data_IF_054706619643
#
_entry.id   IF_054706619643
#
_cell.length_a   1.000
_cell.length_b   1.000
_cell.length_c   1.000
_cell.angle_alpha   90.00
_cell.angle_beta   90.00
_cell.angle_gamma   90.00
#
_symmetry.space_group_name_H-M   'P 1'
#
loop_
_entity.id
_entity.type
_entity.pdbx_description
1 polymer ?
#
# COMPACT_ATOMS: atom_id res chain seq x y z
N UNK A 1 20.11 109.57 25.17
CA UNK A 1 21.74 109.42 25.37
C UNK A 1 21.48 107.53 24.79
N UNK A 2 22.73 107.29 24.56
CA UNK A 2 22.90 105.78 23.88
C UNK A 2 21.78 105.60 23.04
N UNK A 3 22.12 105.15 21.86
CA UNK A 3 23.17 104.07 21.17
C UNK A 3 22.65 102.77 20.84
N UNK A 4 22.62 101.98 19.82
CA UNK A 4 22.77 102.39 18.68
C UNK A 4 22.41 100.22 17.96
N UNK A 5 21.77 101.08 16.91
CA UNK A 5 21.67 99.93 15.73
C UNK A 5 22.55 98.37 15.87
N UNK A 6 22.14 97.47 15.64
CA UNK A 6 22.34 97.04 13.98
C UNK A 6 21.73 95.43 13.93
N UNK A 7 21.66 94.88 12.54
CA UNK A 7 21.01 92.96 12.02
C UNK A 7 22.26 92.17 12.23
N UNK A 8 21.93 90.92 12.54
CA UNK A 8 22.11 89.69 12.13
C UNK A 8 21.14 89.20 12.80
N UNK A 9 21.02 87.56 11.66
CA UNK A 9 20.87 86.55 10.97
C UNK A 9 19.78 86.33 10.64
N UNK A 10 19.79 85.55 9.43
CA UNK A 10 18.64 84.59 8.66
C UNK A 10 19.50 82.93 9.16
N UNK A 11 18.69 82.36 9.79
CA UNK A 11 18.87 81.29 9.76
C UNK A 11 18.26 80.01 9.57
N UNK A 12 17.67 79.41 8.30
CA UNK A 12 16.99 78.64 7.71
C UNK A 12 17.60 77.35 8.02
N UNK A 13 17.33 76.29 8.68
CA UNK A 13 17.96 75.31 8.94
C UNK A 13 16.84 74.20 8.68
N UNK A 14 17.20 73.64 7.23
CA UNK A 14 16.42 72.02 7.16
C UNK A 14 16.70 70.95 7.96
N UNK A 15 16.38 70.35 8.16
CA UNK A 15 16.20 68.83 8.94
C UNK A 15 15.56 67.87 9.13
N UNK A 16 15.78 67.46 7.86
CA UNK A 16 14.93 66.00 7.81
C UNK A 16 13.73 65.90 8.13
N UNK A 17 12.58 64.97 7.24
CA UNK A 17 11.70 64.29 7.35
C UNK A 17 12.35 62.89 8.19
N UNK A 18 12.35 62.77 9.10
CA UNK A 18 12.83 61.72 10.16
C UNK A 18 11.11 60.86 9.87
N UNK A 19 10.95 59.98 8.62
CA UNK A 19 9.93 58.90 8.47
C UNK A 19 10.31 58.02 9.04
N UNK A 20 9.66 57.84 10.11
CA UNK A 20 9.87 56.85 11.05
C UNK A 20 9.83 55.34 10.49
N UNK A 21 10.41 54.23 10.47
CA UNK A 21 10.34 52.79 9.76
C UNK A 21 9.96 52.17 11.20
N UNK A 22 8.59 52.48 11.28
CA UNK A 22 7.74 51.87 12.23
C UNK A 22 8.09 50.13 11.79
N UNK A 23 8.20 49.43 12.93
CA UNK A 23 8.16 48.12 12.00
C UNK A 23 7.13 47.37 11.32
N UNK A 24 7.03 47.01 10.71
CA UNK A 24 5.54 46.46 9.46
C UNK A 24 5.49 45.26 10.29
N UNK A 25 4.80 44.82 11.11
CA UNK A 25 4.10 43.97 11.58
C UNK A 25 4.51 43.21 10.15
N UNK A 26 5.08 42.01 10.01
CA UNK A 26 4.81 40.81 9.33
C UNK A 26 3.46 39.93 9.65
N UNK A 27 2.57 40.62 8.96
CA UNK A 27 1.31 39.78 8.99
C UNK A 27 1.26 38.40 8.04
N UNK A 28 0.97 37.41 8.37
CA UNK A 28 0.68 35.94 7.63
C UNK A 28 0.30 36.56 6.37
N UNK A 29 -0.81 37.45 6.50
CA UNK A 29 -1.38 37.69 5.05
C UNK A 29 -1.46 39.40 5.30
N UNK A 30 -0.89 39.51 4.24
CA UNK A 30 -0.36 41.03 4.12
C UNK A 30 -1.48 42.09 3.95
N UNK A 31 -1.70 43.34 3.97
CA UNK A 31 -3.16 44.27 3.67
C UNK A 31 -2.56 44.68 2.19
N UNK A 32 -1.28 44.60 1.41
CA UNK A 32 -1.32 44.36 0.56
C UNK A 32 0.10 43.25 0.02
N UNK A 33 -0.62 42.38 -0.35
CA UNK A 33 0.09 41.50 -0.93
C UNK A 33 0.47 41.52 -2.38
N UNK A 34 1.68 40.46 -2.60
CA UNK A 34 2.05 40.44 -4.23
C UNK A 34 0.34 39.28 -4.42
N UNK A 35 -0.44 39.85 -5.27
CA UNK A 35 -1.18 38.83 -6.26
C UNK A 35 -0.62 36.78 -6.39
N UNK A 36 -1.23 35.89 -6.15
CA UNK A 36 -0.64 34.87 -6.37
C UNK A 36 -0.36 34.56 -4.83
N UNK A 37 0.15 35.24 -4.06
CA UNK A 37 0.80 34.71 -2.44
C UNK A 37 0.35 33.85 -1.80
N UNK A 38 0.87 32.99 -1.35
CA UNK A 38 -0.12 31.97 -0.60
C UNK A 38 0.15 32.10 1.17
N UNK A 39 -0.94 32.44 1.86
CA UNK A 39 -0.62 32.70 3.44
C UNK A 39 -1.04 31.65 4.13
N UNK A 40 -1.05 31.27 5.58
CA UNK A 40 -2.27 30.39 6.10
C UNK A 40 -2.75 31.24 7.59
N UNK A 41 -4.15 30.60 7.68
CA UNK A 41 -5.10 31.99 8.80
C UNK A 41 -5.03 30.46 9.49
N UNK A 42 -5.86 30.93 10.84
CA UNK A 42 -5.86 29.78 12.06
C UNK A 42 -7.51 29.96 12.13
N UNK A 43 -8.10 31.03 11.02
CA UNK A 43 -9.58 31.13 10.43
C UNK A 43 -10.30 29.92 10.16
N UNK A 44 -11.11 29.98 9.93
CA UNK A 44 -12.04 28.73 8.88
C UNK A 44 -12.12 29.62 7.80
N UNK A 45 -11.77 30.91 7.91
CA UNK A 45 -12.05 32.20 6.22
C UNK A 45 -10.93 32.61 6.14
N UNK A 46 -11.18 32.76 4.98
CA UNK A 46 -9.91 33.21 4.12
C UNK A 46 -9.92 36.13 4.48
N UNK A 47 -9.50 36.44 4.74
CA UNK A 47 -9.77 38.11 5.02
C UNK A 47 -10.18 37.90 3.41
N UNK A 48 -10.55 39.35 3.42
CA UNK A 48 -10.99 40.30 2.04
C UNK A 48 -9.71 40.31 1.27
N UNK A 49 -9.48 40.18 -0.05
CA UNK A 49 -8.53 40.26 -1.03
C UNK A 49 -7.89 38.98 -1.43
N UNK A 50 -8.29 38.21 -0.44
CA UNK A 50 -8.11 36.75 -0.17
C UNK A 50 -9.24 35.50 -1.11
N UNK A 51 -8.88 34.45 -1.54
CA UNK A 51 -9.73 33.15 -1.36
C UNK A 51 -8.85 31.76 -0.76
N UNK A 52 -9.72 30.34 -0.56
CA UNK A 52 -8.93 29.08 -0.15
C UNK A 52 -8.55 28.72 -1.13
N UNK A 53 -6.76 28.31 -1.05
CA UNK A 53 -6.27 27.26 -1.83
C UNK A 53 -6.67 25.79 -1.45
N UNK A 54 -8.08 26.11 -2.07
CA UNK A 54 -9.51 24.47 -1.86
C UNK A 54 -9.03 23.74 -3.31
N UNK A 55 -8.59 23.82 -4.39
CA UNK A 55 -8.60 23.43 -5.79
C UNK A 55 -9.75 24.05 -6.35
N UNK A 56 -10.54 25.06 -5.89
CA UNK A 56 -11.90 25.76 -6.43
C UNK A 56 -11.67 26.29 -8.06
N UNK A 57 -12.88 25.85 -8.67
CA UNK A 57 -12.56 26.76 -10.21
C UNK A 57 -13.14 28.45 -9.47
N UNK A 58 -12.47 29.11 -10.30
CA UNK A 58 -12.89 30.63 -10.18
C UNK A 58 -12.93 31.32 -11.35
N UNK A 59 -14.04 32.39 -11.64
CA UNK A 59 -14.34 33.06 -12.87
C UNK A 59 -12.87 33.70 -13.66
N UNK A 60 -12.66 33.88 -15.00
CA UNK A 60 -11.17 34.20 -15.47
C UNK A 60 -11.29 36.39 -15.51
N UNK A 61 -12.92 36.44 -15.59
CA UNK A 61 -13.08 37.87 -15.70
C UNK A 61 -13.65 38.73 -14.14
N UNK A 62 -13.52 37.87 -13.46
CA UNK A 62 -13.36 38.11 -11.75
C UNK A 62 -11.85 38.43 -11.28
N UNK A 63 -11.12 37.83 -11.73
CA UNK A 63 -9.84 37.49 -11.45
C UNK A 63 -8.39 37.55 -12.33
N UNK A 64 -8.74 38.48 -13.47
CA UNK A 64 -8.31 38.87 -14.50
C UNK A 64 -6.28 38.66 -14.25
N UNK A 65 -6.05 39.49 -12.90
CA UNK A 65 -5.00 39.71 -12.23
C UNK A 65 -4.01 38.16 -12.20
N UNK A 66 -4.93 37.41 -11.19
CA UNK A 66 -4.55 36.26 -10.75
C UNK A 66 -3.98 35.39 -12.09
N UNK A 67 -5.51 35.16 -12.88
CA UNK A 67 -5.28 35.05 -13.80
C UNK A 67 -3.97 34.70 -14.77
N UNK A 68 -3.78 35.81 -15.19
CA UNK A 68 -2.28 36.33 -15.78
C UNK A 68 -0.75 35.57 -15.25
N UNK A 69 -0.98 35.53 -13.65
CA UNK A 69 -0.12 34.68 -13.18
C UNK A 69 0.11 32.98 -13.77
N UNK A 70 -1.45 32.65 -12.56
CA UNK A 70 -1.51 31.25 -12.80
C UNK A 70 -1.85 30.40 -13.78
N UNK A 71 -2.33 31.05 -15.28
CA UNK A 71 -3.24 30.16 -15.99
C UNK A 71 -3.91 29.39 -15.70
N UNK A 72 -4.26 28.03 -16.31
CA UNK A 72 -4.43 26.67 -16.07
C UNK A 72 -3.39 25.74 -15.44
N UNK A 73 -2.75 26.40 -14.79
CA UNK A 73 -1.79 24.98 -13.90
C UNK A 73 -2.51 24.47 -13.05
N UNK A 74 -3.48 24.77 -12.36
CA UNK A 74 -4.29 24.15 -11.39
C UNK A 74 -5.74 23.78 -11.63
N UNK A 75 -6.31 23.67 -13.10
CA UNK A 75 -7.01 23.93 -13.37
C UNK A 75 -8.26 24.33 -14.46
N UNK A 76 -9.57 24.11 -14.97
CA UNK A 76 -10.15 24.72 -15.43
C UNK A 76 -10.01 24.70 -16.88
N UNK A 77 -10.88 25.83 -17.87
CA UNK A 77 -10.74 25.85 -19.00
C UNK A 77 -10.89 27.47 -19.73
N UNK A 78 -10.48 27.86 -20.86
CA UNK A 78 -10.77 28.60 -21.76
C UNK A 78 -12.51 28.48 -22.22
N UNK A 79 -13.03 27.33 -22.55
CA UNK A 79 -14.14 27.26 -23.46
C UNK A 79 -15.42 27.17 -21.62
N UNK A 80 -14.89 27.54 -20.35
CA UNK A 80 -15.85 27.74 -19.38
C UNK A 80 -15.79 29.05 -19.14
N UNK A 81 -14.33 29.72 -19.18
CA UNK A 81 -13.99 31.04 -18.86
C UNK A 81 -13.48 31.14 -17.26
N UNK A 82 -13.17 29.96 -16.80
CA UNK A 82 -12.79 29.76 -15.43
C UNK A 82 -11.20 29.03 -15.42
N UNK A 83 -10.55 29.02 -14.19
CA UNK A 83 -8.84 28.52 -14.20
C UNK A 83 -9.41 27.83 -12.63
N UNK A 84 -8.46 27.30 -12.16
CA UNK A 84 -8.38 26.58 -10.98
C UNK A 84 -7.37 27.28 -9.92
N UNK A 85 -7.85 27.08 -8.64
CA UNK A 85 -6.87 27.50 -7.76
C UNK A 85 -6.23 26.14 -7.27
N UNK A 86 -4.66 26.50 -6.63
CA UNK A 86 -4.23 25.43 -5.54
C UNK A 86 -4.98 24.70 -4.86
N UNK A 87 -4.61 23.35 -4.29
CA UNK A 87 -5.70 22.66 -3.12
C UNK A 87 -4.26 22.41 -2.70
N UNK A 88 -4.37 22.99 -1.37
CA UNK A 88 -3.35 23.03 -0.14
C UNK A 88 -3.43 22.27 0.93
N UNK A 89 -5.34 21.46 1.19
CA UNK A 89 -5.84 20.06 1.42
C UNK A 89 -5.09 19.58 1.86
N UNK A 90 -4.78 18.75 3.08
CA UNK A 90 -4.13 17.90 3.16
C UNK A 90 -2.39 17.54 2.38
N UNK A 91 -1.86 19.13 2.17
CA UNK A 91 -0.73 18.34 1.77
C UNK A 91 0.46 19.67 1.71
N UNK A 92 1.94 19.61 1.66
CA UNK A 92 2.68 20.06 1.66
C UNK A 92 3.20 20.87 0.95
N UNK A 93 4.01 22.10 0.77
CA UNK A 93 4.05 22.75 -0.02
C UNK A 93 5.50 22.02 0.19
N UNK A 94 5.99 22.03 -1.55
CA UNK A 94 7.65 21.99 -1.82
C UNK A 94 7.95 23.06 -3.02
N UNK A 95 9.23 23.17 -2.80
CA UNK A 95 9.88 23.98 -3.26
C UNK A 95 10.04 23.51 -4.96
N UNK A 96 9.80 24.45 -6.24
CA UNK A 96 9.69 23.73 -7.83
C UNK A 96 11.24 23.70 -7.80
N UNK A 97 11.59 22.88 -8.67
CA UNK A 97 12.75 22.50 -9.69
C UNK A 97 13.64 21.20 -9.21
N UNK A 98 15.03 21.06 -9.69
CA UNK A 98 15.61 20.18 -9.87
C UNK A 98 16.90 20.50 -8.84
N UNK A 99 17.06 20.06 -7.98
CA UNK A 99 18.38 20.29 -6.96
C UNK A 99 19.15 18.56 -7.05
N UNK A 100 20.53 19.16 -6.63
CA UNK A 100 21.04 17.66 -6.43
C UNK A 100 20.70 16.63 -5.30
N UNK A 101 20.45 14.83 -6.04
CA UNK A 101 20.41 14.15 -5.34
C UNK A 101 18.28 14.58 -4.77
N UNK A 102 17.86 15.56 -5.19
CA UNK A 102 16.66 16.01 -5.14
C UNK A 102 15.64 15.24 -6.39
N UNK A 103 14.14 14.80 -6.26
CA UNK A 103 13.38 14.79 -7.42
C UNK A 103 12.96 15.97 -8.04
N UNK A 104 12.96 16.09 -9.28
CA UNK A 104 12.07 17.27 -10.21
C UNK A 104 10.72 17.62 -9.57
N UNK A 105 10.55 18.71 -9.33
CA UNK A 105 9.05 19.08 -8.64
C UNK A 105 8.63 20.20 -9.69
N UNK A 106 7.85 19.95 -10.88
CA UNK A 106 7.41 21.11 -11.50
C UNK A 106 6.05 21.66 -10.70
N UNK A 107 5.98 22.63 -11.48
CA UNK A 107 4.55 23.87 -10.60
C UNK A 107 4.13 23.40 -10.68
N UNK A 108 2.54 23.07 -10.30
CA UNK A 108 1.43 22.65 -9.99
C UNK A 108 1.26 21.28 -9.81
N UNK A 109 3.09 20.28 -10.20
CA UNK A 109 2.17 18.66 -9.85
C UNK A 109 2.29 18.65 -8.31
N UNK A 110 1.20 17.56 -8.89
CA UNK A 110 0.81 16.92 -7.30
C UNK A 110 1.56 15.62 -7.07
N UNK A 111 1.99 16.06 -5.90
CA UNK A 111 2.56 14.02 -5.64
C UNK A 111 2.84 14.04 -4.25
N UNK A 112 3.36 12.59 -3.81
CA UNK A 112 3.21 12.10 -2.02
C UNK A 112 1.40 11.26 -2.05
N UNK A 113 1.54 10.81 -1.01
CA UNK A 113 -0.06 10.16 -0.71
C UNK A 113 -0.20 10.14 0.58
N UNK A 114 -1.29 10.14 1.55
CA UNK A 114 -2.02 10.53 2.90
C UNK A 114 -1.92 8.69 3.22
N UNK A 115 -2.19 8.19 2.43
CA UNK A 115 -2.18 6.53 2.76
C UNK A 115 -1.46 5.53 1.86
N UNK A 116 -0.71 4.68 2.43
CA UNK A 116 0.46 3.91 1.28
C UNK A 116 -0.33 2.32 1.58
N UNK A 117 -0.44 1.37 0.47
CA UNK A 117 -0.61 -0.19 0.83
C UNK A 117 0.63 -0.52 1.05
N UNK A 118 1.04 -1.13 1.90
CA UNK A 118 2.69 -2.58 1.95
C UNK A 118 2.75 -3.40 1.03
N UNK A 119 3.36 -3.21 -0.35
CA UNK A 119 3.37 -4.30 -1.38
C UNK A 119 4.47 -5.17 -0.65
N UNK A 120 4.71 -6.84 -1.17
CA UNK A 120 5.90 -7.39 -1.21
C UNK A 120 7.18 -6.76 -1.92
N UNK A 121 7.18 -5.41 -2.07
CA UNK A 121 8.58 -4.43 -2.34
C UNK A 121 8.27 -3.98 -1.56
N UNK A 122 7.65 -3.29 -0.67
CA UNK A 122 8.30 -2.81 -0.08
C UNK A 122 8.72 -2.50 1.47
N UNK A 123 8.48 -4.22 1.48
CA UNK A 123 8.92 -4.65 2.95
C UNK A 123 10.59 -5.36 2.27
N UNK A 124 11.60 -5.71 2.76
CA UNK A 124 12.96 -6.11 2.87
C UNK A 124 12.23 -7.62 2.34
N UNK A 125 13.40 -8.43 1.54
CA UNK A 125 13.45 -9.56 1.64
C UNK A 125 12.89 -10.70 2.65
N UNK A 126 12.32 -11.37 3.50
CA UNK A 126 11.86 -11.85 4.63
C UNK A 126 11.41 -13.59 4.00
N UNK A 127 11.50 -14.71 4.73
CA UNK A 127 11.06 -15.74 4.56
C UNK A 127 9.94 -16.12 5.78
N UNK A 128 8.78 -16.47 6.07
CA UNK A 128 8.31 -17.50 7.04
C UNK A 128 8.27 -19.13 7.17
N UNK A 129 9.49 -18.85 8.00
CA UNK A 129 9.36 -20.65 8.18
C UNK A 129 8.84 -21.41 8.53
N UNK A 130 8.40 -22.45 8.14
CA UNK A 130 6.80 -23.26 8.33
C UNK A 130 7.63 -24.54 9.11
N UNK A 131 7.21 -24.07 10.29
CA UNK A 131 7.81 -25.06 11.51
C UNK A 131 6.37 -26.23 11.98
N UNK A 132 6.78 -27.50 11.77
CA UNK A 132 5.68 -28.43 11.53
C UNK A 132 6.72 -29.41 13.12
N UNK A 133 5.61 -28.49 13.92
CA UNK A 133 5.86 -29.79 15.49
C UNK A 133 4.96 -30.30 15.84
N UNK A 134 4.61 -31.80 15.04
CA UNK A 134 3.70 -32.41 15.42
C UNK A 134 3.91 -33.19 16.70
N UNK A 135 3.31 -32.57 17.64
CA UNK A 135 3.19 -33.22 19.20
C UNK A 135 2.49 -34.85 19.23
N UNK A 136 2.34 -35.16 18.59
CA UNK A 136 2.55 -36.47 18.46
C UNK A 136 2.78 -36.99 17.24
N UNK A 137 3.81 -38.04 16.79
CA UNK A 137 3.50 -38.56 15.05
C UNK A 137 2.12 -38.79 14.61
N UNK A 138 1.76 -38.19 13.38
CA UNK A 138 1.00 -38.84 12.79
C UNK A 138 0.75 -40.24 12.33
N UNK A 139 0.33 -41.26 13.25
CA UNK A 139 0.09 -42.65 13.31
C UNK A 139 -1.22 -42.77 12.56
N UNK A 140 -1.12 -43.66 11.37
CA UNK A 140 -2.62 -44.47 11.60
C UNK A 140 -2.80 -45.27 11.16
N UNK A 141 -3.44 -46.35 10.78
CA UNK A 141 -3.38 -48.09 10.47
C UNK A 141 -4.20 -48.04 8.63
N UNK A 142 -3.83 -48.24 7.96
CA UNK A 142 -3.90 -48.76 6.50
C UNK A 142 -5.01 -49.64 6.79
N UNK A 143 -6.09 -49.92 6.30
CA UNK A 143 -6.64 -51.29 5.98
C UNK A 143 -6.98 -51.79 4.74
N UNK A 144 -5.71 -53.18 4.71
CA UNK A 144 -5.68 -53.95 4.07
C UNK A 144 -6.66 -54.88 3.57
N UNK A 145 -7.09 -55.00 2.68
CA UNK A 145 -8.27 -56.13 2.05
C UNK A 145 -7.06 -56.95 0.88
N UNK A 146 -7.32 -58.31 1.48
CA UNK A 146 -6.58 -59.07 0.76
C UNK A 146 -7.92 -59.86 -0.32
N UNK A 147 -7.66 -59.74 -1.41
CA UNK A 147 -8.83 -60.38 -2.35
C UNK A 147 -8.43 -61.80 -2.59
N UNK A 148 -9.72 -62.48 -2.12
CA UNK A 148 -9.71 -64.09 -2.64
C UNK A 148 -10.41 -64.35 -3.65
N UNK A 149 -10.37 -65.34 -4.12
CA UNK A 149 -11.06 -66.24 -4.95
C UNK A 149 -11.81 -67.25 -4.49
N UNK A 150 -13.56 -67.57 -4.07
CA UNK A 150 -13.70 -68.66 -4.16
C UNK A 150 -13.61 -69.94 -4.46
N UNK A 151 -13.40 -69.73 -5.51
CA UNK A 151 -13.23 -71.31 -6.55
C UNK A 151 -11.65 -72.00 -6.15
N UNK A 152 -11.36 -72.91 -6.71
CA UNK A 152 -10.44 -73.79 -6.34
C UNK A 152 -8.63 -72.83 -6.90
N UNK A 153 -7.52 -73.45 -6.32
CA UNK A 153 -6.32 -72.87 -7.28
C UNK A 153 -6.19 -73.26 -8.55
N UNK A 154 -5.37 -73.19 -9.43
CA UNK A 154 -5.05 -73.30 -10.69
C UNK A 154 -3.56 -73.77 -10.93
N UNK A 155 -2.91 -72.55 -9.80
CA UNK A 155 -1.16 -72.23 -9.26
C UNK A 155 -0.89 -72.49 -8.13
N UNK A 156 0.36 -72.97 -8.00
CA UNK A 156 1.06 -72.42 -6.48
C UNK A 156 2.01 -71.67 -6.74
N UNK A 157 2.78 -70.88 -7.75
CA UNK A 157 3.69 -70.09 -8.18
C UNK A 157 2.63 -68.38 -7.87
N UNK A 158 2.73 -67.66 -6.71
CA UNK A 158 2.44 -66.83 -6.84
C UNK A 158 2.89 -65.29 -8.05
N UNK A 159 2.13 -64.68 -8.21
CA UNK A 159 2.11 -63.55 -9.59
C UNK A 159 1.61 -62.37 -9.47
N UNK A 160 1.38 -61.74 -10.08
CA UNK A 160 1.09 -60.25 -9.73
C UNK A 160 -0.03 -60.06 -10.19
N UNK A 161 -0.67 -60.99 -11.37
CA UNK A 161 -2.30 -61.30 -11.64
C UNK A 161 -2.81 -62.08 -10.72
N UNK A 162 -2.28 -62.81 -9.91
CA UNK A 162 -2.72 -64.13 -9.66
C UNK A 162 -3.41 -64.09 -7.84
N UNK A 163 -4.38 -64.12 -7.42
CA UNK A 163 -5.05 -63.63 -6.36
C UNK A 163 -5.48 -65.20 -5.51
N UNK A 164 -5.14 -65.09 -3.71
CA UNK A 164 -5.33 -66.26 -3.29
C UNK A 164 -6.85 -67.18 -3.29
N UNK A 165 -6.63 -68.54 -3.80
CA UNK A 165 -7.83 -69.20 -3.99
C UNK A 165 -8.93 -69.60 -2.00
N UNK A 166 -9.39 -69.46 -1.99
CA UNK A 166 -10.37 -69.90 -0.89
C UNK A 166 -10.62 -70.75 -0.52
N UNK A 167 -10.46 -72.10 -1.76
CA UNK A 167 -10.68 -73.36 -1.25
C UNK A 167 -9.90 -74.21 -1.76
N UNK A 168 -8.83 -74.21 -0.60
CA UNK A 168 -7.49 -74.75 -1.56
C UNK A 168 -7.21 -75.44 0.68
N UNK A 169 -7.77 -76.07 0.48
CA UNK A 169 -7.13 -77.22 1.78
C UNK A 169 -6.52 -78.07 1.34
N UNK A 170 -5.79 -78.94 1.83
CA UNK A 170 -4.76 -80.12 1.80
C UNK A 170 -5.66 -81.26 2.96
N UNK A 171 -6.07 -82.38 1.78
CA UNK A 171 -6.94 -82.94 2.56
C UNK A 171 -6.64 -84.13 3.74
N UNK A 172 -6.25 -84.75 4.74
CA UNK A 172 -5.59 -85.36 5.72
C UNK A 172 -6.09 -86.91 5.26
N UNK A 173 -4.80 -87.74 4.43
CA UNK A 173 -5.25 -89.25 4.19
C UNK A 173 -4.47 -89.82 4.66
N UNK A 174 -4.04 -89.41 6.13
CA UNK A 174 -3.72 -90.12 7.60
C UNK A 174 -4.78 -91.17 7.54
N UNK A 175 -6.29 -91.28 7.85
CA UNK A 175 -7.23 -92.32 8.34
C UNK A 175 -6.99 -93.45 7.49
N UNK A 176 -6.38 -93.40 6.81
CA UNK A 176 -6.55 -94.31 5.33
C UNK A 176 -5.71 -94.93 4.84
N UNK A 177 -4.41 -94.58 5.54
CA UNK A 177 -2.55 -95.13 4.95
C UNK A 177 -2.26 -94.28 3.45
N UNK A 178 -3.54 -93.06 2.48
CA UNK A 178 -3.16 -92.70 1.85
C UNK A 178 -2.31 -91.31 1.71
N UNK A 179 -2.14 -90.60 0.54
CA UNK A 179 -1.24 -89.61 0.74
C UNK A 179 -2.00 -88.41 0.37
N UNK A 180 -2.17 -87.43 0.77
CA UNK A 180 -2.80 -86.19 1.18
C UNK A 180 -2.19 -85.29 -0.27
N UNK A 181 -3.18 -84.81 -1.50
CA UNK A 181 -3.34 -83.81 -2.45
C UNK A 181 -4.45 -83.41 -2.41
N UNK A 182 -4.74 -82.29 -1.80
CA UNK A 182 -4.86 -81.29 -2.47
C UNK A 182 -4.28 -79.85 -1.65
N UNK A 183 -4.06 -78.51 -2.08
CA UNK A 183 -4.27 -77.72 -3.24
C UNK A 183 -2.81 -76.87 -3.66
N UNK A 184 -3.23 -76.50 -4.87
CA UNK A 184 -2.13 -75.14 -4.62
C UNK A 184 -2.93 -73.99 -4.37
N UNK A 185 -2.28 -72.66 -4.05
CA UNK A 185 -2.51 -71.52 -3.12
C UNK A 185 -3.29 -70.97 -4.36
N UNK A 186 -3.05 -70.51 -5.15
CA UNK A 186 -3.20 -69.40 -6.13
C UNK A 186 -4.02 -69.54 -7.31
N UNK A 187 -4.97 -68.57 -7.80
CA UNK A 187 -5.97 -69.09 -8.36
C UNK A 187 -5.55 -67.22 -9.67
N UNK A 188 -5.68 -67.95 -10.78
CA UNK A 188 -5.66 -66.66 -12.08
C UNK A 188 -7.06 -66.11 -11.87
N UNK A 189 -8.07 -66.72 -11.77
CA UNK A 189 -9.45 -66.21 -11.91
C UNK A 189 -9.84 -64.82 -11.25
N UNK A 190 -10.78 -63.81 -11.42
CA UNK A 190 -11.37 -62.84 -10.82
C UNK A 190 -11.71 -62.90 -9.56
N UNK A 191 -11.25 -61.97 -8.61
CA UNK A 191 -11.73 -61.79 -7.48
C UNK A 191 -13.67 -61.73 -7.04
N UNK A 192 -13.79 -62.44 -5.88
CA UNK A 192 -15.56 -62.47 -5.66
C UNK A 192 -15.30 -62.64 -3.81
N UNK A 193 -14.17 -62.62 -3.43
CA UNK A 193 -14.47 -62.40 -1.54
C UNK A 193 -13.36 -61.60 -1.49
N UNK A 194 -13.29 -61.09 -0.34
CA UNK A 194 -12.20 -60.29 0.31
C UNK A 194 -11.73 -61.03 1.88
N UNK A 195 -10.59 -61.29 2.24
CA UNK A 195 -10.67 -62.03 3.82
C UNK A 195 -10.55 -60.37 4.87
N UNK A 196 -11.28 -60.86 5.83
CA UNK A 196 -11.28 -59.64 6.76
C UNK A 196 -10.31 -58.87 7.40
N UNK A 197 -9.99 -57.59 6.36
CA UNK A 197 -9.53 -56.67 6.49
C UNK A 197 -8.60 -56.62 8.17
N UNK A 198 -7.32 -56.24 8.11
CA UNK A 198 -6.37 -55.92 8.96
C UNK A 198 -5.57 -54.76 8.66
N UNK A 199 -5.79 -54.19 10.09
CA UNK A 199 -4.43 -52.99 10.14
C UNK A 199 -3.10 -52.71 10.00
N UNK A 200 -2.62 -52.50 9.26
CA UNK A 200 -1.11 -52.25 9.34
C UNK A 200 -0.86 -50.53 9.78
N UNK A 201 0.03 -50.92 10.98
CA UNK A 201 0.31 -49.31 11.07
C UNK A 201 1.05 -48.84 10.05
N UNK A 202 1.12 -47.35 10.30
CA UNK A 202 2.16 -46.46 9.26
C UNK A 202 2.17 -44.98 10.58
N UNK A 203 3.63 -44.54 10.29
CA UNK A 203 3.93 -43.18 10.72
C UNK A 203 4.16 -42.69 9.48
N UNK A 204 3.66 -41.28 9.91
CA UNK A 204 4.20 -40.77 8.53
C UNK A 204 5.51 -39.85 8.70
N UNK A 205 6.34 -39.74 8.25
CA UNK A 205 7.45 -39.18 8.36
C UNK A 205 7.22 -37.28 8.14
N UNK A 206 8.48 -36.74 8.20
CA UNK A 206 8.87 -35.27 7.65
C UNK A 206 7.86 -35.10 6.53
N UNK A 207 6.68 -34.10 6.68
CA UNK A 207 5.98 -33.95 5.35
C UNK A 207 6.99 -32.61 4.78
N UNK A 208 7.16 -32.81 3.42
CA UNK A 208 7.18 -31.91 2.50
C UNK A 208 6.62 -31.53 1.39
N UNK A 209 6.39 -30.11 1.28
CA UNK A 209 5.45 -29.34 0.61
C UNK A 209 4.66 -28.17 1.30
N UNK A 210 4.98 -27.92 2.40
CA UNK A 210 3.85 -26.92 3.23
C UNK A 210 4.03 -25.43 2.61
N UNK A 211 3.09 -25.33 1.96
CA UNK A 211 2.84 -23.90 1.42
C UNK A 211 1.92 -23.19 2.24
N UNK A 212 3.17 -22.09 2.69
CA UNK A 212 2.82 -20.59 3.05
C UNK A 212 2.29 -19.72 1.88
N UNK A 213 1.03 -19.33 1.98
CA UNK A 213 0.84 -18.58 0.66
C UNK A 213 1.03 -17.36 1.86
N UNK A 214 1.68 -16.28 0.74
CA UNK A 214 1.78 -14.65 1.37
C UNK A 214 0.26 -14.14 1.06
N UNK A 215 0.66 -12.84 2.25
CA UNK A 215 -0.50 -12.53 2.64
C UNK A 215 -0.09 -11.14 1.95
N UNK A 216 -0.57 -10.73 0.85
CA UNK A 216 0.07 -9.89 -0.16
C UNK A 216 -0.92 -8.59 -0.22
N UNK A 217 -2.47 -8.48 0.48
CA UNK A 217 -3.31 -7.73 0.37
C UNK A 217 -3.06 -6.79 1.42
N UNK A 218 -2.13 -5.73 1.56
CA UNK A 218 -1.80 -5.12 2.78
C UNK A 218 -2.74 -3.63 2.97
N UNK A 219 -3.27 -3.61 3.89
CA UNK A 219 -4.31 -2.93 4.32
C UNK A 219 -3.53 -1.20 4.04
N UNK A 220 -4.26 -0.19 3.62
CA UNK A 220 -3.19 0.97 3.55
C UNK A 220 -3.12 1.91 4.95
N UNK A 221 -1.91 1.82 5.80
CA UNK A 221 -1.65 2.84 6.48
C UNK A 221 -1.31 3.78 6.20
N UNK A 222 -1.68 5.14 7.10
CA UNK A 222 -1.55 6.35 6.75
C UNK A 222 0.60 6.99 7.12
N UNK A 223 0.65 7.83 6.24
CA UNK A 223 1.84 7.88 5.93
C UNK A 223 2.43 9.47 6.23
N UNK A 224 1.50 10.37 6.83
CA UNK A 224 1.38 11.83 7.06
C UNK A 224 2.44 11.74 8.35
N UNK A 225 2.88 12.66 7.99
CA UNK A 225 3.56 13.59 9.27
C UNK A 225 2.71 13.96 10.43
N UNK A 226 2.80 14.53 11.81
CA UNK A 226 2.22 15.18 12.57
C UNK A 226 2.19 16.33 11.91
N UNK A 227 0.94 17.02 11.45
CA UNK A 227 0.75 18.47 11.38
C UNK A 227 -0.57 19.07 11.89
N UNK A 228 -0.40 20.64 11.85
CA UNK A 228 -1.48 21.29 12.36
C UNK A 228 -2.21 21.91 10.84
N UNK A 229 -3.84 21.75 10.79
CA UNK A 229 -4.46 21.91 9.72
C UNK A 229 -4.64 23.76 10.17
N UNK A 230 -4.11 24.66 9.10
CA UNK A 230 -4.78 25.90 9.21
C UNK A 230 -5.46 26.21 7.05
N UNK A 231 -5.88 27.53 7.74
CA UNK A 231 -6.82 27.42 6.66
C UNK A 231 -5.50 28.27 5.44
N UNK A 232 -5.34 27.62 4.35
CA UNK A 232 -4.79 28.13 3.29
C UNK A 232 -5.59 29.03 2.57
N UNK A 233 -4.97 30.32 1.96
CA UNK A 233 -5.35 31.53 1.04
C UNK A 233 -4.15 31.84 0.04
N UNK A 234 -5.22 32.15 -1.03
CA UNK A 234 -4.13 32.55 -1.94
C UNK A 234 -5.05 34.22 -2.47
N UNK A 235 -4.13 35.30 -2.24
CA UNK A 235 -4.29 36.61 -2.72
C UNK A 235 -4.74 36.42 -4.40
N UNK A 236 -6.03 37.10 -4.34
CA UNK A 236 -6.22 37.32 -5.30
C UNK A 236 -6.49 38.84 -5.77
N UNK A 237 -6.03 39.62 -4.80
CA UNK A 237 -6.29 41.16 -4.82
C UNK A 237 -4.81 41.78 -4.15
N UNK A 238 -4.22 42.89 -4.38
CA UNK A 238 -3.04 43.34 -4.30
C UNK A 238 -1.91 43.61 -5.35
N UNK A 239 -0.92 43.97 -5.12
CA UNK A 239 0.31 44.35 -6.37
C UNK A 239 0.35 43.48 -7.34
N UNK A 240 0.78 43.37 -8.17
CA UNK A 240 0.60 42.79 -9.09
C UNK A 240 2.37 42.60 -9.35
N UNK A 241 2.82 41.33 -9.74
CA UNK A 241 4.17 41.06 -9.50
C UNK A 241 5.07 40.71 -10.47
N UNK A 242 5.77 42.25 -10.93
CA UNK A 242 6.42 42.35 -12.35
C UNK A 242 7.82 41.44 -12.54
N UNK A 243 7.71 40.39 -13.42
CA UNK A 243 8.72 39.49 -13.84
C UNK A 243 10.02 40.61 -13.93
N UNK A 244 11.17 40.46 -13.32
CA UNK A 244 12.28 41.53 -13.93
C UNK A 244 13.16 40.75 -14.89
N UNK A 245 12.62 39.71 -15.66
CA UNK A 245 13.64 38.62 -16.45
C UNK A 245 12.65 39.23 -18.08
#
# INVERSE_FOLDING_TARGET
MKRVQRLFVKSVLAGALGFAMLPTSVMACAAEPYVGSVCYMVTSYCPDGYLRANGQLVPINQYQALYALVGYTWGGSQAQGTFGLPDLRSRVVAGTGQGPGLSNVALGQTYGAENVALTANNVAPHIHPATLSPNSSLTGTASVAIPVVTGAATTNVPGNTVSLAGTSPSFDLSPIGGTDSPAKIYSNAATNATLKPFGVPFSLGTLSGVTINANTGGTPFSVRNPSVGLTACIAVQGIFPMNPN
#
